data_IF_388669758838
#
_entry.id   IF_388669758838
#
_cell.length_a   1.000
_cell.length_b   1.000
_cell.length_c   1.000
_cell.angle_alpha   90.00
_cell.angle_beta   90.00
_cell.angle_gamma   90.00
#
_symmetry.space_group_name_H-M   'P 1'
#
loop_
_entity.id
_entity.type
_entity.pdbx_description
1 polymer ?
#
# COMPACT_ATOMS: atom_id res chain seq x y z
N UNK A 1 -23.22 -2.06 26.18
CA UNK A 1 -23.26 -3.13 25.30
C UNK A 1 -21.11 -3.62 24.68
N UNK A 2 -20.72 -4.22 25.28
CA UNK A 2 -19.61 -4.37 25.43
C UNK A 2 -19.02 -5.07 24.23
N UNK A 3 -18.40 -4.32 23.26
CA UNK A 3 -17.99 -5.85 22.17
C UNK A 3 -16.79 -6.51 21.82
N UNK A 4 -17.39 -7.73 22.90
CA UNK A 4 -16.01 -8.52 22.72
C UNK A 4 -15.51 -8.99 21.83
N UNK A 5 -14.40 -8.90 22.00
CA UNK A 5 -13.25 -9.46 20.84
C UNK A 5 -13.17 -11.03 21.47
N UNK A 6 -14.05 -12.10 20.65
CA UNK A 6 -13.66 -13.11 21.17
C UNK A 6 -12.41 -13.68 20.62
N UNK A 7 -11.33 -13.88 21.06
CA UNK A 7 -10.21 -14.72 21.05
C UNK A 7 -10.25 -15.52 21.12
N UNK A 8 -10.01 -16.20 19.69
CA UNK A 8 -10.08 -18.19 19.99
C UNK A 8 -9.07 -18.51 20.46
N UNK A 9 -9.10 -19.71 21.24
CA UNK A 9 -7.38 -20.33 21.64
C UNK A 9 -7.05 -20.93 20.60
N UNK A 10 -5.70 -20.47 20.54
CA UNK A 10 -4.97 -21.34 19.62
C UNK A 10 -4.36 -23.14 19.65
N UNK A 11 -5.70 -23.69 18.85
CA UNK A 11 -5.67 -25.03 19.28
C UNK A 11 -4.56 -25.32 17.63
N UNK A 12 -3.38 -25.76 17.82
CA UNK A 12 -2.25 -26.59 17.24
C UNK A 12 -2.92 -27.41 15.97
N UNK A 13 -3.34 -26.94 15.01
CA UNK A 13 -2.84 -27.94 13.55
C UNK A 13 -2.06 -26.94 12.84
N UNK A 14 -1.12 -27.13 12.55
CA UNK A 14 0.23 -26.42 11.88
C UNK A 14 0.36 -26.36 10.26
N UNK A 15 -1.25 -26.12 9.94
CA UNK A 15 -1.66 -25.01 8.49
C UNK A 15 -1.81 -23.42 9.43
N UNK A 16 -1.17 -23.32 8.42
CA UNK A 16 -0.51 -21.81 8.23
C UNK A 16 -2.23 -21.10 8.52
N UNK A 17 -2.30 -20.85 9.80
CA UNK A 17 -3.48 -19.89 9.39
C UNK A 17 -3.10 -18.50 8.88
N UNK A 18 -3.28 -18.32 7.77
CA UNK A 18 -3.32 -17.12 7.60
C UNK A 18 -3.97 -16.18 8.72
N UNK A 19 -2.62 -15.70 9.48
CA UNK A 19 -2.99 -14.87 10.14
C UNK A 19 -3.18 -13.72 9.57
N UNK A 20 -3.82 -13.70 9.19
CA UNK A 20 -4.40 -12.21 7.74
C UNK A 20 -3.10 -10.95 8.55
N UNK A 21 -2.21 -10.87 7.57
CA UNK A 21 -1.28 -9.25 7.62
C UNK A 21 -1.77 -8.51 8.73
N UNK A 22 -2.07 -9.00 10.36
CA UNK A 22 -1.59 -8.14 11.39
C UNK A 22 -0.45 -7.62 11.35
N UNK A 23 -0.15 -7.02 10.47
CA UNK A 23 1.17 -6.27 10.16
C UNK A 23 0.62 -4.98 9.68
N UNK A 24 1.01 -3.89 11.13
CA UNK A 24 0.67 -2.72 10.29
C UNK A 24 0.87 -2.03 9.35
N UNK A 25 0.75 -2.37 8.21
CA UNK A 25 1.30 -1.63 6.97
C UNK A 25 0.30 -0.91 5.90
N UNK A 26 0.90 -0.31 5.20
CA UNK A 26 0.39 0.88 4.33
C UNK A 26 -0.26 -0.07 3.21
N UNK A 27 -1.45 -0.88 3.27
CA UNK A 27 -2.40 -1.29 2.00
C UNK A 27 -2.81 -0.43 0.74
N UNK A 28 -2.25 0.05 -0.20
CA UNK A 28 -2.03 0.85 -1.40
C UNK A 28 -3.03 -0.46 -2.43
N UNK A 29 -4.29 0.19 -2.30
CA UNK A 29 -5.10 -0.74 -3.72
C UNK A 29 -4.32 -0.73 -5.39
N UNK A 30 -4.36 -1.24 -5.81
CA UNK A 30 -4.29 -1.51 -7.51
C UNK A 30 -4.40 -0.49 -7.81
N UNK A 31 -5.52 0.75 -7.72
CA UNK A 31 -5.34 1.54 -8.35
C UNK A 31 -4.52 3.08 -8.27
N UNK A 32 -4.52 2.85 -6.69
CA UNK A 32 -3.36 3.57 -6.04
C UNK A 32 -2.21 3.64 -6.64
N UNK A 33 -1.25 2.45 -6.76
CA UNK A 33 -0.18 1.91 -7.46
C UNK A 33 0.02 3.05 -8.74
N UNK A 34 -1.14 2.18 -9.52
CA UNK A 34 -1.27 2.60 -11.18
C UNK A 34 -1.17 4.22 -11.23
N UNK A 35 -1.67 4.99 -10.33
CA UNK A 35 -2.09 6.49 -10.19
C UNK A 35 -0.94 6.84 -9.41
N UNK A 36 0.06 6.36 -8.90
CA UNK A 36 1.78 6.65 -8.46
C UNK A 36 2.35 6.69 -9.47
N UNK A 37 2.45 5.46 -10.49
CA UNK A 37 3.30 5.49 -11.06
C UNK A 37 2.96 6.42 -12.39
N UNK A 38 1.57 6.62 -12.70
CA UNK A 38 1.23 7.75 -14.35
C UNK A 38 1.97 9.18 -13.48
N UNK A 39 1.39 9.44 -12.11
CA UNK A 39 2.02 10.55 -11.75
C UNK A 39 3.34 10.76 -12.05
N UNK A 40 4.63 10.35 -11.51
CA UNK A 40 5.92 9.81 -11.82
C UNK A 40 6.41 10.01 -13.24
N UNK A 41 5.54 9.59 -14.33
CA UNK A 41 5.79 9.53 -15.74
C UNK A 41 5.80 11.05 -15.54
N UNK A 42 3.97 11.36 -15.30
CA UNK A 42 3.71 13.59 -15.91
C UNK A 42 4.85 13.93 -15.19
N UNK A 43 5.94 13.91 -14.35
CA UNK A 43 6.59 14.45 -13.65
C UNK A 43 7.80 14.59 -14.27
N UNK A 44 8.13 13.43 -14.94
CA UNK A 44 9.14 13.12 -15.80
C UNK A 44 9.68 13.77 -17.12
N UNK A 45 8.09 14.26 -17.92
CA UNK A 45 8.06 14.58 -18.90
C UNK A 45 7.98 16.08 -18.69
N UNK A 46 7.47 16.36 -18.07
CA UNK A 46 7.14 17.62 -17.14
C UNK A 46 8.82 18.73 -17.27
N UNK A 47 9.61 17.73 -16.39
CA UNK A 47 11.12 17.82 -16.25
C UNK A 47 11.90 17.68 -17.70
N UNK A 48 11.39 16.93 -18.50
CA UNK A 48 12.17 16.47 -19.69
C UNK A 48 12.14 17.93 -20.80
N UNK A 49 10.96 18.12 -20.51
CA UNK A 49 10.22 19.27 -21.85
C UNK A 49 10.65 20.73 -21.15
N UNK A 50 10.35 21.42 -19.87
CA UNK A 50 10.35 22.28 -19.21
C UNK A 50 11.99 22.49 -18.69
N UNK A 51 12.75 21.47 -17.74
CA UNK A 51 13.58 21.20 -17.07
C UNK A 51 14.45 22.49 -17.05
N UNK A 52 15.22 22.04 -18.74
CA UNK A 52 15.88 23.02 -18.90
C UNK A 52 15.71 24.86 -19.10
N UNK A 53 14.34 24.87 -18.71
CA UNK A 53 13.96 26.61 -18.54
C UNK A 53 13.60 26.66 -17.22
N UNK A 54 13.43 25.84 -16.43
CA UNK A 54 13.51 26.09 -15.50
C UNK A 54 14.11 25.66 -14.21
N UNK A 55 15.41 25.03 -14.56
CA UNK A 55 17.24 24.91 -13.98
C UNK A 55 17.42 25.36 -14.52
N UNK A 56 18.00 26.15 -15.41
CA UNK A 56 18.38 26.75 -16.71
C UNK A 56 18.72 27.79 -16.54
#
# INVERSE_FOLDING_TARGET
MAKERKTLPPTGAGLMRFFDEDTKAIKISPKGAIAIVLIFIAVEILLHVFGVQLLG
#
